data_IF_472500144491
#
_entry.id   IF_472500144491
#
_cell.length_a   1.000
_cell.length_b   1.000
_cell.length_c   1.000
_cell.angle_alpha   90.00
_cell.angle_beta   90.00
_cell.angle_gamma   90.00
#
_symmetry.space_group_name_H-M   'P 1'
#
loop_
_entity.id
_entity.type
_entity.pdbx_description
1 polymer ?
#
# COMPACT_ATOMS: atom_id res chain seq x y z
N UNK A 1 3.78 5.42 16.53
CA UNK A 1 3.02 5.18 14.94
C UNK A 1 1.87 4.91 15.40
N UNK A 2 0.48 5.23 14.79
CA UNK A 2 -0.79 4.59 15.16
C UNK A 2 -1.13 3.48 15.00
N UNK A 3 -0.89 3.00 13.45
CA UNK A 3 -0.99 1.94 13.08
C UNK A 3 -0.61 0.60 14.02
N UNK A 4 0.61 0.42 14.87
CA UNK A 4 1.27 -0.41 16.15
C UNK A 4 0.12 -0.35 17.16
N UNK A 5 -0.37 1.01 17.40
CA UNK A 5 -1.53 1.12 18.72
C UNK A 5 -2.44 0.41 18.18
N UNK A 6 -3.04 0.80 16.67
CA UNK A 6 -4.78 0.21 16.57
C UNK A 6 -4.34 -1.93 16.45
N UNK A 7 -3.46 -1.64 16.18
CA UNK A 7 -3.34 -3.56 15.64
C UNK A 7 -1.98 -4.27 16.76
N UNK A 8 -2.06 -3.69 18.17
CA UNK A 8 -1.12 -4.47 18.95
C UNK A 8 -1.28 -6.17 19.35
N UNK A 9 -2.38 -6.42 19.41
CA UNK A 9 -2.78 -7.91 19.69
C UNK A 9 -2.19 -8.61 18.17
N UNK A 10 -2.53 -8.31 17.38
CA UNK A 10 -1.43 -8.44 15.74
C UNK A 10 -0.15 -8.48 15.78
N UNK A 11 0.61 -7.66 16.39
CA UNK A 11 1.84 -7.81 16.67
C UNK A 11 2.91 -9.07 17.31
N UNK A 12 1.75 -9.41 18.12
CA UNK A 12 1.91 -10.37 19.06
C UNK A 12 1.70 -12.08 18.28
N UNK A 13 1.35 -12.39 17.31
CA UNK A 13 1.30 -13.21 16.55
C UNK A 13 2.68 -13.03 16.27
N UNK A 14 2.79 -14.68 15.55
CA UNK A 14 3.99 -14.97 14.22
C UNK A 14 4.72 -14.23 13.32
N UNK A 15 5.62 -13.84 12.97
CA UNK A 15 5.93 -13.00 12.02
C UNK A 15 5.67 -13.60 10.68
N UNK A 16 5.23 -14.37 10.50
CA UNK A 16 4.80 -15.35 9.19
C UNK A 16 3.04 -15.46 8.91
N UNK A 17 2.62 -14.84 10.30
CA UNK A 17 1.05 -14.76 10.78
C UNK A 17 0.53 -13.75 8.84
N UNK A 18 -0.71 -13.78 8.35
CA UNK A 18 -0.46 -13.22 6.82
C UNK A 18 -0.84 -11.87 8.00
N UNK A 19 -2.05 -11.39 8.82
CA UNK A 19 -2.09 -10.23 9.18
C UNK A 19 -1.13 -9.19 9.51
N UNK A 20 -0.09 -10.19 10.55
CA UNK A 20 1.40 -9.33 11.11
C UNK A 20 2.19 -8.89 9.99
N UNK A 21 2.57 -9.93 8.81
CA UNK A 21 3.48 -9.82 7.63
C UNK A 21 3.01 -8.12 6.87
N UNK A 22 1.60 -8.40 6.56
CA UNK A 22 0.97 -7.32 5.90
C UNK A 22 1.37 -6.03 6.82
N UNK A 23 1.15 -5.76 7.67
CA UNK A 23 1.39 -4.81 8.93
C UNK A 23 2.34 -4.21 8.71
N UNK A 24 3.62 -5.40 8.99
CA UNK A 24 5.34 -5.12 8.95
C UNK A 24 5.51 -3.94 7.77
N UNK A 25 5.16 -5.04 6.32
CA UNK A 25 5.33 -4.49 5.36
C UNK A 25 4.31 -2.77 5.15
N UNK A 26 3.12 -3.01 5.49
CA UNK A 26 2.56 -1.51 5.74
C UNK A 26 3.23 -0.69 5.95
N UNK A 27 3.58 -0.65 7.15
CA UNK A 27 4.43 0.59 7.60
C UNK A 27 5.97 0.94 6.78
N UNK A 28 6.46 0.01 6.45
CA UNK A 28 7.86 0.02 5.93
C UNK A 28 7.37 0.76 4.42
N UNK A 29 6.50 -0.18 3.82
CA UNK A 29 6.38 0.89 2.73
C UNK A 29 5.59 1.73 3.01
N UNK A 30 4.56 2.76 3.64
CA UNK A 30 4.62 4.05 4.11
C UNK A 30 5.67 4.65 4.13
N UNK A 31 6.79 4.21 4.89
CA UNK A 31 7.90 4.76 5.44
C UNK A 31 8.99 4.99 4.70
N UNK A 32 9.05 4.69 3.20
CA UNK A 32 9.46 4.52 2.09
C UNK A 32 8.80 5.49 0.94
N UNK A 33 7.57 5.28 0.84
CA UNK A 33 6.83 5.75 -0.60
C UNK A 33 6.64 7.31 0.00
N UNK A 34 5.84 7.16 0.99
CA UNK A 34 5.09 8.84 1.50
C UNK A 34 5.87 9.66 1.60
N UNK A 35 6.18 10.63 0.98
CA UNK A 35 6.92 11.83 1.32
C UNK A 35 8.22 11.86 0.76
N UNK A 36 8.25 10.71 -0.45
CA UNK A 36 9.91 10.84 -0.81
C UNK A 36 9.85 12.16 -2.41
N UNK A 37 9.01 12.66 -3.10
CA UNK A 37 8.82 14.06 -3.68
C UNK A 37 10.05 15.24 -2.67
N UNK A 38 10.14 15.32 -1.71
CA UNK A 38 10.67 16.30 -0.89
C UNK A 38 12.22 15.53 -0.18
N UNK A 39 13.23 15.91 -0.32
CA UNK A 39 14.22 15.60 -0.05
C UNK A 39 14.60 16.10 1.00
N UNK A 40 13.93 15.54 2.55
CA UNK A 40 13.63 15.54 3.84
C UNK A 40 15.08 14.94 4.95
N UNK A 41 16.01 14.15 4.27
CA UNK A 41 17.20 13.86 4.74
C UNK A 41 18.76 14.16 3.91
N UNK A 42 18.34 15.01 2.77
CA UNK A 42 19.50 14.93 2.06
C UNK A 42 19.24 13.56 0.92
N UNK A 43 18.54 12.88 0.46
CA UNK A 43 18.42 12.25 -0.59
C UNK A 43 17.84 12.67 -1.39
N UNK A 44 18.03 12.78 -2.61
CA UNK A 44 17.09 13.20 -3.90
C UNK A 44 15.87 12.51 -3.85
N UNK A 45 14.81 13.69 -4.24
CA UNK A 45 13.58 13.63 -4.88
C UNK A 45 13.47 12.98 -5.36
N UNK A 46 12.35 11.84 -5.49
CA UNK A 46 11.66 10.73 -6.22
C UNK A 46 10.10 10.74 -6.73
N UNK A 47 10.30 11.18 -7.38
CA UNK A 47 8.53 11.38 -8.31
C UNK A 47 8.29 10.93 -9.65
N UNK A 48 6.69 10.08 -10.33
CA UNK A 48 7.21 10.42 -11.38
C UNK A 48 5.49 10.73 -11.99
N UNK A 49 5.26 11.21 -13.00
CA UNK A 49 4.10 12.49 -13.12
C UNK A 49 3.66 11.52 -14.49
N UNK A 50 2.45 11.31 -14.78
CA UNK A 50 2.05 10.58 -15.99
C UNK A 50 0.12 11.14 -15.63
N UNK A 51 -0.55 10.72 -17.33
CA UNK A 51 -2.12 11.17 -16.91
C UNK A 51 -2.55 9.41 -17.17
N UNK A 52 -3.62 9.48 -16.48
CA UNK A 52 -4.27 8.02 -15.59
C UNK A 52 -5.45 7.78 -16.90
N UNK A 53 -5.40 6.63 -17.68
CA UNK A 53 -6.78 6.72 -18.45
C UNK A 53 -7.44 5.75 -17.82
N UNK A 54 -7.64 5.44 -16.25
CA UNK A 54 -8.52 4.72 -15.57
C UNK A 54 -9.29 5.56 -14.97
N UNK A 55 -8.45 6.77 -14.34
CA UNK A 55 -9.38 8.15 -14.26
C UNK A 55 -9.40 9.38 -14.69
N UNK A 56 -8.88 9.49 -15.85
CA UNK A 56 -8.61 10.68 -16.84
C UNK A 56 -8.31 11.62 -16.57
N UNK A 57 -7.20 11.75 -15.26
CA UNK A 57 -6.49 12.73 -14.62
C UNK A 57 -5.34 12.73 -14.43
N UNK A 58 -4.29 13.86 -14.15
CA UNK A 58 -2.95 13.77 -13.94
C UNK A 58 -2.83 13.64 -12.57
N UNK A 59 -1.50 12.42 -12.27
CA UNK A 59 -1.38 11.86 -11.14
C UNK A 59 0.85 12.32 -10.97
N UNK A 60 1.17 12.27 -9.95
CA UNK A 60 1.90 12.09 -9.12
C UNK A 60 1.98 10.80 -7.70
N UNK A 61 3.69 9.95 -8.28
CA UNK A 61 3.80 8.55 -7.54
C UNK A 61 3.42 9.10 -6.30
N UNK A 62 3.91 10.41 -5.91
CA UNK A 62 3.81 10.93 -4.25
C UNK A 62 2.33 10.90 -3.87
N UNK A 63 1.33 11.68 -4.79
CA UNK A 63 0.03 11.81 -5.03
C UNK A 63 -0.81 10.61 -4.40
N UNK A 64 -0.31 9.47 -5.53
CA UNK A 64 -1.15 8.26 -5.02
C UNK A 64 -0.69 7.36 -4.03
N UNK A 65 0.58 7.72 -3.69
CA UNK A 65 0.66 6.95 -1.78
C UNK A 65 -0.01 8.34 -1.00
N UNK A 66 -0.01 9.28 -1.14
CA UNK A 66 -0.61 9.78 -0.09
C UNK A 66 -1.91 9.47 0.06
N UNK A 67 -3.03 9.32 -1.25
CA UNK A 67 -4.38 8.60 -1.13
C UNK A 67 -4.58 7.42 -0.33
N UNK A 68 -3.82 6.88 -1.24
CA UNK A 68 -3.71 5.12 -0.67
C UNK A 68 -2.79 4.23 0.39
N UNK A 69 -2.06 5.04 0.66
CA UNK A 69 -0.72 4.53 1.90
C UNK A 69 -0.56 5.12 3.14
N UNK A 70 -1.24 6.50 2.97
CA UNK A 70 -0.26 7.41 3.87
C UNK A 70 -1.63 7.85 5.44
N UNK A 71 -2.29 6.34 5.30
CA UNK A 71 -3.66 6.46 6.23
C UNK A 71 -2.73 5.54 7.57
N UNK A 72 -4.00 5.26 8.60
CA UNK A 72 -3.92 4.60 9.70
C UNK A 72 -4.53 3.73 9.72
N UNK A 73 -4.08 2.26 9.11
CA UNK A 73 -4.98 1.21 9.41
C UNK A 73 -5.10 0.33 10.34
N UNK A 74 -6.24 0.17 10.63
CA UNK A 74 -6.74 -0.94 11.39
C UNK A 74 -7.34 -2.41 11.07
N UNK A 75 -6.88 -3.53 10.92
CA UNK A 75 -8.10 -4.95 10.67
C UNK A 75 -8.80 -5.47 11.12
N UNK A 76 -9.72 -4.54 11.22
CA UNK A 76 -11.29 -5.19 12.12
C UNK A 76 -11.91 -6.19 12.03
N UNK A 77 -11.78 -6.89 10.90
CA UNK A 77 -11.88 -8.53 10.70
C UNK A 77 -11.17 -9.18 11.46
N UNK A 78 -9.74 -8.99 11.21
CA UNK A 78 -8.91 -10.21 12.26
C UNK A 78 -8.99 -9.45 14.02
N UNK A 79 -8.73 -8.29 14.56
CA UNK A 79 -9.20 -8.02 15.77
C UNK A 79 -10.37 -8.92 15.96
N UNK A 80 -11.52 -8.24 15.41
CA UNK A 80 -12.54 -8.69 15.91
C UNK A 80 -13.64 -10.20 15.64
N UNK A 81 -12.72 -11.08 14.93
CA UNK A 81 -12.98 -12.33 14.72
C UNK A 81 -14.24 -12.37 13.83
N UNK A 82 -14.23 -11.51 12.87
CA UNK A 82 -15.54 -11.35 12.49
C UNK A 82 -15.99 -12.47 11.24
N UNK A 83 -16.78 -13.37 11.01
CA UNK A 83 -17.38 -14.12 10.21
C UNK A 83 -17.52 -14.30 8.76
N UNK A 84 -17.61 -12.74 8.48
CA UNK A 84 -17.36 -12.67 6.99
C UNK A 84 -16.94 -11.05 7.02
N UNK A 85 -16.42 -10.61 5.60
CA UNK A 85 -15.56 -9.56 5.50
C UNK A 85 -16.31 -8.37 5.98
N UNK A 86 -15.59 -7.83 6.66
CA UNK A 86 -16.07 -6.04 7.21
C UNK A 86 -16.85 -4.96 5.64
N UNK A 87 -16.87 -4.16 6.08
CA UNK A 87 -17.04 -2.77 5.21
C UNK A 87 -15.48 -2.21 4.48
N UNK A 88 -14.85 -2.48 5.83
CA UNK A 88 -13.60 -1.85 5.01
C UNK A 88 -13.24 -3.01 4.06
N UNK A 89 -12.89 -4.22 4.48
CA UNK A 89 -11.95 -5.29 3.90
C UNK A 89 -12.74 -5.19 2.19
N UNK A 90 -14.05 -5.38 2.27
CA UNK A 90 -14.92 -5.16 1.24
C UNK A 90 -14.33 -4.09 0.05
N UNK A 91 -14.11 -3.18 0.25
CA UNK A 91 -13.12 -1.60 -0.26
C UNK A 91 -12.48 -1.45 -0.28
N UNK A 92 -11.16 -2.46 0.47
CA UNK A 92 -9.81 -2.37 0.02
C UNK A 92 -10.01 -3.73 -1.07
N UNK A 93 -10.92 -4.57 -1.17
CA UNK A 93 -10.57 -5.31 -2.43
C UNK A 93 -10.97 -4.25 -3.28
N UNK A 94 -12.03 -3.88 -3.63
CA UNK A 94 -12.67 -3.36 -4.82
C UNK A 94 -11.47 -2.15 -4.95
N UNK A 95 -10.20 -1.81 -4.21
CA UNK A 95 -9.71 -0.38 -4.62
C UNK A 95 -8.24 -0.94 -4.82
N UNK A 96 -8.10 -2.36 -4.60
CA UNK A 96 -6.70 -2.86 -4.77
C UNK A 96 -6.44 -3.23 -6.36
N UNK A 97 -6.94 -3.37 -6.87
CA UNK A 97 -7.42 -3.61 -8.82
C UNK A 97 -7.13 -2.29 -8.90
N UNK A 98 -7.71 -1.38 -8.59
CA UNK A 98 -7.55 0.31 -8.98
C UNK A 98 -6.32 1.00 -8.85
N UNK A 99 -5.58 0.40 -7.63
CA UNK A 99 -4.35 1.11 -7.50
C UNK A 99 -3.48 0.00 -8.25
N UNK A 100 -3.39 -1.03 -8.58
CA UNK A 100 -2.60 -2.03 -9.32
C UNK A 100 -2.21 -0.98 -10.71
N UNK A 101 -3.79 -1.02 -11.43
CA UNK A 101 -3.79 -0.11 -12.68
C UNK A 101 -3.21 0.78 -12.39
N UNK A 102 -2.74 1.73 -11.59
CA UNK A 102 -2.43 2.84 -11.63
C UNK A 102 -0.97 2.95 -11.17
N UNK A 103 -0.73 1.89 -10.75
CA UNK A 103 0.94 1.59 -10.84
C UNK A 103 1.55 1.14 -11.89
N UNK A 104 0.36 0.22 -12.60
CA UNK A 104 1.26 -0.15 -13.61
C UNK A 104 0.97 0.89 -14.75
N UNK A 105 0.31 1.68 -15.17
CA UNK A 105 0.64 3.25 -15.85
C UNK A 105 1.80 4.24 -15.26
N UNK A 106 1.88 4.29 -14.13
CA UNK A 106 3.19 4.95 -13.53
C UNK A 106 4.30 4.09 -14.27
N UNK A 107 4.51 3.03 -13.77
CA UNK A 107 5.66 1.75 -14.18
C UNK A 107 5.83 2.12 -15.83
N UNK A 108 4.54 2.51 -16.68
CA UNK A 108 5.14 2.26 -17.67
C UNK A 108 5.54 3.97 -18.66
N UNK A 109 5.57 5.25 -17.72
CA UNK A 109 5.76 6.29 -17.96
C UNK A 109 7.34 5.83 -16.83
N UNK A 110 7.73 5.76 -15.82
CA UNK A 110 8.72 5.82 -15.32
C UNK A 110 9.79 5.11 -16.17
N UNK A 111 9.51 3.89 -16.60
CA UNK A 111 10.52 2.91 -17.83
C UNK A 111 10.95 4.13 -18.91
N UNK A 112 9.91 4.71 -19.46
CA UNK A 112 10.29 5.73 -20.60
C UNK A 112 10.85 6.58 -20.38
N UNK A 113 10.89 7.39 -18.84
CA UNK A 113 11.48 8.27 -18.39
C UNK A 113 12.79 7.87 -17.84
N UNK A 114 13.49 6.77 -17.60
CA UNK A 114 14.12 6.01 -17.01
C UNK A 114 14.53 6.59 -15.66
N UNK A 115 13.00 6.69 -14.81
CA UNK A 115 13.15 6.59 -13.75
C UNK A 115 13.37 5.21 -12.75
N UNK A 116 14.26 4.89 -12.93
CA UNK A 116 14.62 3.45 -11.87
C UNK A 116 14.33 3.76 -10.40
N UNK A 117 14.70 4.49 -10.01
CA UNK A 117 14.16 5.34 -8.51
C UNK A 117 12.87 5.10 -8.18
N UNK A 118 11.65 5.22 -9.02
CA UNK A 118 10.56 5.44 -8.95
C UNK A 118 9.70 3.54 -9.44
N UNK A 119 10.78 2.86 -10.03
CA UNK A 119 10.13 1.46 -10.32
C UNK A 119 10.87 0.97 -9.22
N UNK A 120 11.92 0.64 -8.38
CA UNK A 120 11.85 -0.09 -7.06
C UNK A 120 10.68 0.74 -6.07
N UNK A 121 10.41 1.78 -6.00
CA UNK A 121 8.77 2.19 -4.82
C UNK A 121 8.09 1.58 -5.45
N UNK A 122 7.48 1.69 -6.48
CA UNK A 122 5.94 0.76 -7.31
C UNK A 122 6.65 -0.68 -7.10
N UNK A 123 7.68 -1.16 -6.83
CA UNK A 123 7.71 -3.13 -6.88
C UNK A 123 7.18 -3.26 -5.49
N UNK A 124 7.58 -2.09 -4.41
CA UNK A 124 7.12 -2.49 -2.93
C UNK A 124 5.96 -2.09 -2.57
N UNK A 125 5.10 -1.54 -3.51
CA UNK A 125 3.82 -1.08 -3.31
C UNK A 125 2.86 -2.31 -3.50
N UNK A 126 3.77 -2.69 -5.06
CA UNK A 126 2.44 -3.74 -5.65
C UNK A 126 2.64 -5.11 -4.86
N UNK A 127 4.44 -5.40 -3.88
CA UNK A 127 4.16 -6.58 -2.99
C UNK A 127 3.28 -6.02 -1.59
N UNK A 128 3.36 -4.83 -1.28
CA UNK A 128 2.16 -4.47 -0.26
C UNK A 128 0.87 -5.16 -0.82
N UNK A 129 0.58 -4.73 -1.67
CA UNK A 129 -1.41 -4.57 -2.37
C UNK A 129 -1.04 -6.28 -2.24
N UNK A 130 -0.27 -7.15 -2.83
CA UNK A 130 -0.27 -8.68 -2.44
C UNK A 130 -0.26 -9.21 -1.08
N UNK A 131 0.08 -8.81 -0.18
CA UNK A 131 0.06 -9.21 1.22
C UNK A 131 -1.08 -9.09 1.43
N UNK A 132 -1.70 -7.12 1.26
CA UNK A 132 -3.10 -6.86 1.74
C UNK A 132 -4.02 -7.90 1.01
N UNK A 133 -4.64 -8.31 -0.18
CA UNK A 133 -5.17 -9.03 -0.71
C UNK A 133 -5.17 -10.52 0.01
N UNK A 134 -4.02 -10.95 0.35
CA UNK A 134 -4.00 -12.29 1.01
C UNK A 134 -4.27 -12.49 2.44
N UNK A 135 -3.68 -11.36 3.15
CA UNK A 135 -4.13 -10.77 4.75
C UNK A 135 -5.73 -11.48 4.80
N UNK A 136 -6.48 -10.48 3.85
CA UNK A 136 -7.77 -10.58 3.72
C UNK A 136 -8.15 -11.97 3.61
N UNK A 137 -8.16 -12.43 2.43
CA UNK A 137 -8.74 -14.04 2.23
C UNK A 137 -8.30 -14.71 2.95
N UNK A 138 -6.80 -14.78 3.75
CA UNK A 138 -6.63 -16.22 4.40
C UNK A 138 -7.10 -16.14 5.82
N UNK A 139 -8.11 -14.64 6.23
CA UNK A 139 -9.43 -14.30 7.17
C UNK A 139 -10.28 -15.14 7.13
N UNK A 140 -10.94 -14.85 5.62
CA UNK A 140 -12.41 -15.67 5.61
C UNK A 140 -12.34 -17.14 5.06
N UNK A 141 -10.98 -17.45 4.56
CA UNK A 141 -10.69 -18.98 4.47
C UNK A 141 -10.62 -19.67 5.84
N UNK A 142 -10.43 -19.49 7.07
CA UNK A 142 -10.24 -19.74 8.44
C UNK A 142 -11.33 -19.88 8.96
#
# INVERSE_FOLDING_TARGET
MKVRKLNHQIFELPSNHPARAFLEEFIECRTECVGREIALSGDTPVDQEWFSRIDGKHWLFSNLMYKYISFDIQLDGWLTGAPTLTDSERYDLEMIPVVRGLLLECREEAIRHKNDSVLELISRVEHLLWLWENCIHSRVSN
#
